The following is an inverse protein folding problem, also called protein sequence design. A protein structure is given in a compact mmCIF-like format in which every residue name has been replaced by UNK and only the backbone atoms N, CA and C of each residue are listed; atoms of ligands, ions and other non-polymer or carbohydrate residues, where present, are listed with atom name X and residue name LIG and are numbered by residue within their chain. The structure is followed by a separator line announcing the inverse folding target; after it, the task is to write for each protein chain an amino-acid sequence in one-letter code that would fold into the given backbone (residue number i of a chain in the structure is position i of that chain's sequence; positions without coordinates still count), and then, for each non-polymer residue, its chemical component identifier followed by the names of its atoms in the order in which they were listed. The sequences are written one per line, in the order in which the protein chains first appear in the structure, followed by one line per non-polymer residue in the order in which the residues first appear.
data_IF_920295557021
#
_entry.id   IF_920295557021
#
_cell.length_a   1.000
_cell.length_b   1.000
_cell.length_c   1.000
_cell.angle_alpha   90.00
_cell.angle_beta   90.00
_cell.angle_gamma   90.00
#
_symmetry.space_group_name_H-M   'P 1'
#
loop_
_entity.id
_entity.type
_entity.pdbx_description
1 polymer ?
#
# COMPACT_ATOMS: atom_id res chain seq x y z
N UNK A 1 12.66 3.28 -0.87
CA UNK A 1 12.88 2.16 -1.74
C UNK A 1 11.99 0.92 -1.84
N UNK A 2 11.32 0.23 -2.94
CA UNK A 2 9.92 -0.86 -2.81
C UNK A 2 11.97 -2.13 -2.81
N UNK A 3 11.24 -2.89 -1.70
CA UNK A 3 11.79 -4.27 -1.79
C UNK A 3 11.83 -5.30 -2.98
N UNK A 4 10.40 -5.05 -3.51
CA UNK A 4 9.80 -5.95 -4.43
C UNK A 4 9.94 -5.62 -5.79
N UNK A 5 10.16 -4.21 -6.17
CA UNK A 5 10.73 -3.86 -7.26
C UNK A 5 11.93 -2.74 -7.08
N UNK A 6 13.11 -3.29 -6.59
CA UNK A 6 14.00 -2.65 -6.33
C UNK A 6 14.97 -1.24 -7.50
N UNK A 7 15.77 -1.52 -8.07
CA UNK A 7 16.00 -0.92 -9.46
C UNK A 7 15.74 -1.32 -10.69
N UNK A 8 15.21 -2.42 -10.67
CA UNK A 8 14.71 -2.99 -12.25
C UNK A 8 15.74 -3.58 -12.73
N UNK A 9 16.04 -3.72 -14.23
CA UNK A 9 17.20 -3.45 -14.60
C UNK A 9 18.12 -2.78 -14.36
N UNK A 10 18.31 -1.94 -14.15
CA UNK A 10 19.06 -0.52 -13.25
C UNK A 10 19.75 0.50 -14.65
N UNK A 11 18.41 0.59 -15.61
CA UNK A 11 18.72 1.24 -16.68
C UNK A 11 17.50 2.26 -16.30
N UNK A 12 17.92 3.52 -17.14
CA UNK A 12 16.99 4.77 -16.93
C UNK A 12 15.67 4.12 -18.26
N UNK A 13 14.83 5.12 -17.82
CA UNK A 13 13.81 4.87 -19.22
C UNK A 13 14.66 5.30 -20.61
N UNK A 14 14.20 5.03 -21.66
CA UNK A 14 13.21 3.94 -21.80
C UNK A 14 13.67 2.84 -21.81
N UNK A 15 14.75 2.45 -21.81
CA UNK A 15 16.03 1.24 -21.83
C UNK A 15 15.56 0.24 -20.52
N UNK A 16 14.82 1.23 -19.52
CA UNK A 16 14.52 0.63 -18.22
C UNK A 16 13.18 1.60 -17.69
N UNK A 17 13.21 0.77 -15.97
CA UNK A 17 12.24 1.72 -15.28
C UNK A 17 12.49 2.78 -14.49
N UNK A 18 13.43 3.01 -14.51
CA UNK A 18 14.50 4.03 -13.92
C UNK A 18 14.22 5.49 -14.37
N UNK A 19 13.38 6.57 -13.27
CA UNK A 19 13.43 7.61 -13.80
C UNK A 19 14.84 8.81 -14.04
N UNK A 20 16.08 7.97 -12.94
CA UNK A 20 17.59 8.81 -12.56
C UNK A 20 18.36 7.52 -12.52
N UNK A 21 19.62 7.51 -12.65
CA UNK A 21 20.63 6.50 -12.94
C UNK A 21 21.02 6.95 -11.01
N UNK A 22 21.49 5.15 -11.15
CA UNK A 22 22.03 4.54 -10.18
C UNK A 22 22.66 5.79 -8.95
N UNK A 23 23.40 6.58 -9.83
CA UNK A 23 24.32 7.31 -9.05
C UNK A 23 24.31 8.65 -8.27
N UNK A 24 22.97 8.98 -8.87
CA UNK A 24 21.93 9.69 -7.77
C UNK A 24 21.00 9.52 -6.42
N UNK A 25 21.68 7.87 -6.19
CA UNK A 25 21.82 7.38 -4.85
C UNK A 25 22.68 8.42 -4.01
N UNK A 26 23.94 8.67 -4.21
CA UNK A 26 24.66 9.40 -3.64
C UNK A 26 24.02 11.09 -2.94
N UNK A 27 23.21 11.57 -3.94
CA UNK A 27 21.76 12.46 -2.82
C UNK A 27 21.20 12.41 -1.67
N UNK A 28 20.94 10.86 -1.47
CA UNK A 28 19.94 10.09 -0.54
C UNK A 28 20.74 11.01 0.83
N UNK A 29 19.56 11.04 1.45
CA UNK A 29 19.82 11.46 3.22
C UNK A 29 19.73 10.53 4.34
N UNK A 30 18.59 9.64 3.84
CA UNK A 30 18.27 8.42 4.29
C UNK A 30 17.59 7.46 3.21
N UNK A 31 17.60 6.03 3.42
CA UNK A 31 17.03 5.22 2.55
C UNK A 31 16.16 4.50 3.06
N UNK A 32 14.87 4.38 3.35
CA UNK A 32 13.68 3.87 3.53
C UNK A 32 13.35 2.65 2.78
N UNK A 33 13.55 1.30 3.29
CA UNK A 33 13.16 0.08 2.43
C UNK A 33 12.08 -0.07 3.11
N UNK A 34 11.11 -0.75 1.91
CA UNK A 34 9.52 -0.37 1.98
C UNK A 34 9.27 -2.07 1.30
N UNK A 35 8.08 -2.57 2.53
CA UNK A 35 7.72 -4.19 2.00
C UNK A 35 8.80 -4.74 2.27
N UNK A 36 9.71 -5.27 3.65
CA UNK A 36 10.42 -5.59 3.89
C UNK A 36 10.16 -7.28 4.59
N UNK A 37 8.92 -7.38 4.97
CA UNK A 37 8.35 -8.52 5.07
C UNK A 37 7.92 -9.51 4.08
N UNK A 38 7.69 -9.06 2.42
CA UNK A 38 7.40 -9.80 1.43
C UNK A 38 8.69 -9.97 0.27
N UNK A 39 9.83 -9.20 1.03
CA UNK A 39 10.99 -9.60 0.36
C UNK A 39 12.05 -10.44 0.89
N UNK A 40 12.61 -11.40 0.13
CA UNK A 40 13.66 -11.95 0.95
C UNK A 40 15.02 -11.77 1.17
N UNK A 41 15.55 -12.59 2.43
CA UNK A 41 16.85 -12.21 3.06
C UNK A 41 17.52 -11.36 2.20
N UNK A 42 18.07 -11.96 1.22
CA UNK A 42 19.23 -11.89 0.49
C UNK A 42 18.81 -11.08 -0.98
N UNK A 43 17.43 -10.66 -0.80
CA UNK A 43 17.33 -9.60 -2.06
C UNK A 43 17.69 -8.09 -1.37
N UNK A 44 17.29 -8.31 0.24
CA UNK A 44 17.38 -6.94 1.10
C UNK A 44 18.75 -7.06 1.13
N UNK A 45 19.95 -8.01 1.25
CA UNK A 45 21.04 -7.58 1.48
C UNK A 45 21.83 -7.14 0.42
N UNK A 46 21.32 -7.29 -0.90
CA UNK A 46 22.30 -7.09 -2.42
C UNK A 46 21.49 -6.18 -2.55
N UNK A 47 20.26 -5.23 -2.05
CA UNK A 47 19.47 -3.86 -2.11
C UNK A 47 20.43 -2.68 -1.22
N UNK A 48 20.44 -3.62 0.00
CA UNK A 48 22.07 -2.56 0.82
C UNK A 48 23.01 -2.65 0.07
N UNK A 49 23.74 -3.66 -0.47
CA UNK A 49 25.26 -3.70 -0.83
C UNK A 49 24.67 -2.50 -2.18
N UNK A 50 23.63 -2.75 -2.85
CA UNK A 50 23.21 -1.67 -4.48
C UNK A 50 24.02 -0.08 -3.87
N UNK A 51 23.02 0.16 -2.44
CA UNK A 51 22.80 1.82 -2.15
C UNK A 51 24.57 1.90 -1.53
N UNK A 52 25.12 0.95 -0.81
CA UNK A 52 26.19 1.42 -0.36
C UNK A 52 27.21 1.29 -1.16
N UNK A 53 27.42 0.78 -2.27
CA UNK A 53 28.23 1.43 -3.89
C UNK A 53 27.93 2.50 -4.06
N UNK A 54 27.19 3.41 -3.91
CA UNK A 54 26.98 4.55 -4.12
C UNK A 54 26.75 5.81 -3.07
N UNK A 55 26.49 5.13 -2.15
CA UNK A 55 25.96 5.96 -0.49
C UNK A 55 26.32 5.16 0.61
N UNK A 56 27.36 4.99 1.40
CA UNK A 56 27.72 4.56 2.22
C UNK A 56 27.49 5.08 3.29
N UNK A 57 27.30 6.28 3.07
CA UNK A 57 27.09 7.28 4.70
C UNK A 57 25.47 7.36 5.04
N UNK A 58 25.00 7.71 4.31
CA UNK A 58 23.04 7.29 4.98
C UNK A 58 22.53 6.26 5.36
N UNK A 59 22.42 6.74 6.28
CA UNK A 59 21.31 5.11 7.31
C UNK A 59 20.11 4.87 6.39
N UNK A 60 20.56 3.16 6.18
CA UNK A 60 19.48 2.68 5.68
C UNK A 60 18.34 2.18 6.83
N UNK A 61 17.35 2.22 6.82
CA UNK A 61 16.42 2.03 7.77
C UNK A 61 14.95 0.92 7.01
N UNK A 62 14.77 0.14 7.90
CA UNK A 62 13.53 -0.63 7.11
C UNK A 62 12.26 -0.60 7.42
N UNK A 63 11.41 -0.84 6.70
CA UNK A 63 9.25 -0.89 7.13
C UNK A 63 8.85 -1.77 6.45
N UNK A 64 7.86 -2.32 7.10
CA UNK A 64 6.87 -2.88 6.45
C UNK A 64 5.38 -2.07 6.37
N UNK A 65 5.03 -2.68 5.43
CA UNK A 65 3.07 -2.19 5.66
C UNK A 65 2.24 -3.36 6.29
N UNK A 66 1.86 -2.57 7.53
CA UNK A 66 0.92 -3.36 8.54
C UNK A 66 -0.55 -3.01 8.38
N UNK A 67 -1.29 -3.84 8.10
CA UNK A 67 -2.96 -3.91 8.22
C UNK A 67 -3.02 -3.53 9.33
N UNK A 68 -4.40 -2.22 9.34
CA UNK A 68 -4.54 -2.20 10.76
C UNK A 68 -5.63 -2.17 11.44
N UNK A 69 -6.57 -1.51 10.18
CA UNK A 69 -7.96 -2.31 10.42
C UNK A 69 -9.10 -2.05 9.00
N UNK A 70 -10.33 -2.36 9.04
CA UNK A 70 -10.85 -2.24 8.03
C UNK A 70 -12.24 -1.09 8.50
N UNK A 71 -12.56 0.28 7.43
CA UNK A 71 -13.32 1.38 7.71
C UNK A 71 -14.32 1.36 6.26
N UNK A 72 -15.66 1.48 6.48
CA UNK A 72 -16.80 1.47 5.57
C UNK A 72 -16.53 2.59 5.04
N UNK A 73 -16.91 2.64 3.81
CA UNK A 73 -16.16 3.32 2.30
C UNK A 73 -17.21 4.78 2.91
N UNK A 74 -18.36 5.21 3.24
CA UNK A 74 -18.69 6.44 3.50
C UNK A 74 -18.40 7.20 4.91
N UNK A 75 -18.04 5.86 5.98
CA UNK A 75 -17.42 6.22 7.10
C UNK A 75 -15.91 7.20 6.92
N UNK A 76 -14.91 6.18 6.21
CA UNK A 76 -13.95 6.61 5.34
C UNK A 76 -13.87 7.71 5.17
N UNK A 77 -14.75 7.77 3.43
CA UNK A 77 -14.60 8.74 2.79
C UNK A 77 -15.73 10.63 3.82
N UNK A 78 -16.15 10.68 5.09
CA UNK A 78 -16.56 11.52 5.62
C UNK A 78 -15.21 11.98 7.00
N UNK A 79 -14.72 11.14 6.82
CA UNK A 79 -13.17 11.18 8.34
C UNK A 79 -13.89 10.68 9.17
N UNK A 80 -14.88 10.22 9.13
CA UNK A 80 -15.11 9.25 10.94
C UNK A 80 -14.30 7.92 10.76
N UNK A 81 -14.22 7.87 12.26
CA UNK A 81 -13.30 6.80 13.18
C UNK A 81 -14.20 6.14 13.91
N UNK A 82 -15.18 6.55 13.85
CA UNK A 82 -16.48 5.69 15.02
C UNK A 82 -16.50 4.06 14.64
N UNK A 83 -16.53 3.73 13.44
CA UNK A 83 -16.98 2.64 12.62
C UNK A 83 -16.10 1.96 12.13
N UNK A 84 -15.02 2.11 13.04
CA UNK A 84 -13.43 1.06 12.53
C UNK A 84 -13.61 -0.64 13.14
N UNK A 85 -13.93 -1.40 12.01
CA UNK A 85 -13.61 -3.01 12.33
C UNK A 85 -12.14 -3.50 12.60
N UNK A 86 -12.39 -4.37 13.64
CA UNK A 86 -10.69 -4.78 13.30
C UNK A 86 -10.33 -6.22 12.56
N UNK A 87 -9.45 -6.61 12.55
CA UNK A 87 -9.13 -7.02 11.28
C UNK A 87 -9.62 -8.77 11.32
N UNK A 88 -9.35 -8.95 12.68
CA UNK A 88 -10.11 -9.82 13.73
C UNK A 88 -11.84 -10.61 13.21
N UNK A 89 -12.58 -9.22 13.10
CA UNK A 89 -13.72 -9.53 12.16
C UNK A 89 -14.34 -9.79 10.97
N UNK A 90 -13.02 -10.06 10.20
CA UNK A 90 -13.02 -10.69 8.82
C UNK A 90 -12.45 -11.60 8.83
N UNK A 91 -11.76 -11.91 9.75
CA UNK A 91 -11.26 -13.21 9.39
C UNK A 91 -11.51 -14.24 9.55
N UNK A 92 -11.66 -15.25 8.47
CA UNK A 92 -11.86 -16.44 7.71
C UNK A 92 -13.40 -16.36 7.06
N UNK A 93 -13.73 -14.98 7.13
CA UNK A 93 -14.41 -14.60 5.84
C UNK A 93 -14.64 -14.46 4.47
N UNK A 94 -15.64 -14.58 3.68
CA UNK A 94 -15.60 -14.68 2.30
C UNK A 94 -15.55 -13.46 1.92
N UNK A 95 -14.65 -13.05 1.26
CA UNK A 95 -15.07 -11.32 0.49
C UNK A 95 -14.55 -11.74 -1.12
N UNK A 96 -14.71 -10.23 -1.52
CA UNK A 96 -14.66 -9.96 -2.81
C UNK A 96 -13.89 -8.38 -2.56
N UNK A 97 -12.79 -8.91 -3.79
CA UNK A 97 -12.08 -7.82 -3.63
C UNK A 97 -11.54 -6.97 -4.90
N UNK A 98 -11.35 -6.04 -5.59
CA UNK A 98 -10.86 -4.91 -6.33
C UNK A 98 -9.95 -4.44 -6.35
N UNK A 99 -9.32 -3.83 -7.33
CA UNK A 99 -7.83 -2.72 -6.65
C UNK A 99 -7.63 -2.36 -8.42
N UNK A 100 -7.27 -0.94 -8.49
CA UNK A 100 -6.34 -0.77 -9.86
C UNK A 100 -4.94 0.10 -9.53
N UNK A 101 -4.09 -0.95 -8.62
CA UNK A 101 -3.19 -0.48 -8.07
C UNK A 101 -1.82 -1.17 -8.92
N UNK A 102 -0.34 -0.30 -9.07
CA UNK A 102 0.76 -0.81 -9.72
C UNK A 102 0.71 -2.46 -8.96
N UNK A 103 0.60 -2.90 -7.98
CA UNK A 103 0.99 -4.73 -7.55
C UNK A 103 -0.26 -4.80 -7.01
N UNK A 104 -1.56 -5.17 -7.70
CA UNK A 104 -2.68 -5.90 -6.62
C UNK A 104 -2.37 -7.19 -6.53
N UNK A 105 -1.58 -8.06 -6.63
CA UNK A 105 -1.26 -9.36 -5.87
C UNK A 105 -0.32 -8.90 -4.51
N UNK A 106 0.56 -8.23 -4.47
CA UNK A 106 0.75 -7.79 -3.02
C UNK A 106 -0.61 -7.34 -1.80
N UNK A 107 -1.34 -6.66 -2.54
CA UNK A 107 -2.35 -5.99 -1.65
C UNK A 107 -3.16 -7.56 -1.45
N UNK A 108 -3.39 -8.36 -2.09
CA UNK A 108 -4.39 -10.07 -2.12
C UNK A 108 -3.58 -10.43 -1.33
N UNK A 109 -2.26 -10.55 -1.17
CA UNK A 109 -1.23 -11.18 0.10
C UNK A 109 -1.43 -10.96 1.13
N UNK A 110 -1.76 -9.89 1.38
CA UNK A 110 -1.72 -8.85 2.65
C UNK A 110 -2.94 -9.69 3.28
N UNK A 111 -3.83 -8.83 2.31
CA UNK A 111 -5.40 -9.83 2.54
C UNK A 111 -5.47 -11.07 3.28
N UNK A 112 -5.02 -11.82 2.57
CA UNK A 112 -4.77 -13.42 2.81
C UNK A 112 -3.66 -14.12 4.07
N UNK A 113 -2.91 -13.33 3.96
CA UNK A 113 -2.07 -13.31 5.35
C UNK A 113 -2.77 -12.89 6.45
N UNK A 114 -3.78 -12.08 6.99
CA UNK A 114 -4.75 -11.42 8.41
C UNK A 114 -5.87 -12.02 7.52
N UNK A 115 -6.41 -13.21 6.86
CA UNK A 115 -6.55 -15.00 7.44
C UNK A 115 -8.21 -14.28 6.50
N UNK A 116 -8.58 -13.47 5.23
CA UNK A 116 -9.66 -13.23 4.53
C UNK A 116 -9.77 -14.78 3.63
N UNK A 117 -10.62 -14.93 3.18
CA UNK A 117 -10.61 -16.18 1.95
C UNK A 117 -11.00 -15.12 0.47
N UNK A 118 -10.53 -14.98 0.02
CA UNK A 118 -10.34 -14.24 -1.25
C UNK A 118 -11.61 -14.86 -2.24
N UNK A 119 -12.55 -14.77 -2.24
CA UNK A 119 -13.41 -15.52 -3.54
C UNK A 119 -13.14 -14.91 -5.00
N UNK A 120 -12.58 -13.87 -5.23
CA UNK A 120 -12.72 -13.20 -6.57
C UNK A 120 -12.07 -11.97 -6.12
N UNK A 121 -10.83 -11.49 -6.90
CA UNK A 121 -10.24 -10.78 -7.05
C UNK A 121 -9.92 -9.93 -8.80
N UNK A 122 -10.75 -9.05 -8.77
CA UNK A 122 -10.99 -7.97 -9.94
C UNK A 122 -10.12 -6.77 -10.01
N UNK A 123 -8.90 -7.00 -10.76
CA UNK A 123 -7.90 -6.05 -10.95
C UNK A 123 -8.43 -5.33 -12.08
N UNK A 124 -8.10 -4.27 -12.30
CA UNK A 124 -8.27 -3.10 -13.14
C UNK A 124 -6.39 -2.65 -12.96
N UNK A 125 -6.27 -1.32 -14.44
CA UNK A 125 -5.74 -1.18 -14.59
C UNK A 125 -4.89 -0.26 -14.05
N UNK A 126 -3.87 -0.02 -13.43
CA UNK A 126 -2.80 1.54 -12.21
C UNK A 126 -3.96 2.60 -12.88
N UNK A 127 -4.01 3.70 -11.85
CA UNK A 127 -5.13 4.60 -11.84
C UNK A 127 -6.23 4.34 -12.89
N UNK A 128 -7.01 3.31 -12.60
CA UNK A 128 -8.54 3.35 -13.62
C UNK A 128 -9.49 4.19 -12.25
N UNK A 129 -10.55 5.02 -12.98
CA UNK A 129 -11.29 5.61 -12.40
C UNK A 129 -12.56 4.58 -12.56
N UNK A 130 -13.43 4.39 -11.69
CA UNK A 130 -14.48 3.50 -11.47
C UNK A 130 -16.17 4.38 -12.06
N UNK A 131 -16.58 3.67 -13.08
CA UNK A 131 -18.23 3.89 -13.51
C UNK A 131 -19.23 3.18 -12.27
N UNK A 132 -20.09 4.21 -12.50
CA UNK A 132 -21.16 3.34 -11.71
C UNK A 132 -21.54 1.84 -12.16
N UNK A 133 -21.54 1.67 -13.50
CA UNK A 133 -21.68 0.36 -14.04
C UNK A 133 -20.38 -0.81 -13.51
N UNK A 134 -19.73 -0.30 -13.58
CA UNK A 134 -18.71 -1.32 -13.00
C UNK A 134 -19.00 -1.81 -11.53
N UNK A 135 -19.10 -0.27 -10.59
CA UNK A 135 -19.63 -0.67 -9.52
C UNK A 135 -20.78 -1.28 -8.78
N UNK A 136 -21.47 -1.59 -9.56
CA UNK A 136 -23.09 -2.20 -9.92
C UNK A 136 -22.16 -3.61 -9.97
N UNK A 137 -21.51 -3.61 -11.42
CA UNK A 137 -21.43 -5.30 -11.92
C UNK A 137 -20.30 -5.67 -10.28
N UNK A 138 -19.55 -4.99 -9.62
CA UNK A 138 -19.01 -5.69 -8.99
C UNK A 138 -19.49 -5.71 -7.35
N UNK A 139 -20.58 -5.21 -7.38
CA UNK A 139 -21.49 -5.34 -6.12
C UNK A 139 -22.57 -6.60 -6.42
N UNK A 140 -22.80 -6.75 -7.47
CA UNK A 140 -23.47 -7.83 -8.14
C UNK A 140 -23.16 -8.90 -7.98
N UNK A 141 -21.86 -9.19 -8.42
CA UNK A 141 -21.06 -10.22 -8.25
C UNK A 141 -20.53 -10.72 -7.02
N UNK A 142 -20.66 -9.56 -6.38
CA UNK A 142 -20.14 -10.14 -4.57
C UNK A 142 -21.61 -10.78 -4.08
N UNK A 143 -22.67 -10.15 -4.59
CA UNK A 143 -23.67 -10.89 -3.81
C UNK A 143 -23.83 -12.14 -4.53
N UNK A 144 -23.26 -12.31 -5.99
CA UNK A 144 -23.79 -13.83 -6.14
C UNK A 144 -22.91 -14.31 -5.58
N UNK A 145 -21.55 -14.51 -5.24
CA UNK A 145 -20.59 -15.55 -4.94
C UNK A 145 -21.28 -15.55 -3.12
N UNK A 146 -22.04 -14.82 -2.87
CA UNK A 146 -22.11 -14.87 -1.08
C UNK A 146 -21.30 -14.17 -0.11
N UNK A 147 -20.53 -13.26 -0.51
CA UNK A 147 -18.82 -12.71 0.19
C UNK A 147 -20.02 -11.63 0.52
N UNK A 148 -19.44 -11.70 2.46
CA UNK A 148 -19.50 -11.21 3.42
C UNK A 148 -19.48 -9.34 3.23
N UNK A 149 -18.31 -9.35 2.60
CA UNK A 149 -17.88 -7.98 2.05
C UNK A 149 -17.19 -7.59 1.05
N UNK A 150 -16.98 -6.30 0.30
CA UNK A 150 -16.36 -6.30 -0.70
C UNK A 150 -14.91 -5.44 -0.52
N UNK A 151 -14.06 -5.37 -0.76
CA UNK A 151 -12.78 -4.79 0.14
C UNK A 151 -11.54 -4.30 -1.18
N UNK A 152 -11.15 -2.96 -0.83
CA UNK A 152 -10.17 -2.49 -1.53
C UNK A 152 -9.71 -1.26 -0.58
N UNK A 153 -8.60 -0.76 -1.81
CA UNK A 153 -7.74 0.31 -0.64
C UNK A 153 -7.93 1.72 -1.04
N UNK A 154 -7.31 2.41 -0.09
CA UNK A 154 -7.45 4.14 0.05
C UNK A 154 -7.40 4.48 -1.03
N UNK A 155 -5.89 3.84 -2.24
CA UNK A 155 -6.08 4.66 -3.48
C UNK A 155 -7.08 4.17 -4.00
N UNK A 156 -7.60 3.29 -4.25
CA UNK A 156 -9.14 3.32 -5.32
C UNK A 156 -10.46 3.86 -5.12
N UNK A 157 -10.76 3.67 -3.44
CA UNK A 157 -11.48 4.75 -2.67
C UNK A 157 -12.32 5.52 -3.20
N UNK A 158 -10.89 6.47 -3.58
CA UNK A 158 -11.07 8.10 -4.14
C UNK A 158 -11.18 8.21 -5.41
N UNK A 159 -11.68 7.34 -5.89
CA UNK A 159 -11.96 7.15 -7.63
C UNK A 159 -13.25 6.66 -7.75
N UNK A 160 -13.99 5.92 -6.57
CA UNK A 160 -15.43 5.28 -6.83
C UNK A 160 -15.98 6.58 -6.35
N UNK A 161 -17.65 6.71 -7.67
CA UNK A 161 -18.14 7.65 -7.51
C UNK A 161 -18.95 7.59 -6.06
N UNK A 162 -19.40 9.08 -6.04
CA UNK A 162 -19.82 9.28 -4.88
C UNK A 162 -21.41 8.77 -4.43
N UNK A 163 -22.02 8.52 -5.62
CA UNK A 163 -23.26 8.23 -5.81
C UNK A 163 -23.32 6.55 -5.55
N UNK A 164 -22.50 5.88 -5.42
CA UNK A 164 -22.14 4.75 -5.53
C UNK A 164 -21.62 4.65 -3.79
N UNK A 165 -20.68 5.13 -3.06
CA UNK A 165 -20.45 4.73 -1.69
C UNK A 165 -21.63 5.63 -0.99
N UNK A 166 -22.46 6.36 -1.27
CA UNK A 166 -23.68 6.67 -0.66
C UNK A 166 -25.06 5.79 -0.62
N UNK A 167 -24.81 5.08 -1.63
CA UNK A 167 -25.79 4.18 -2.23
C UNK A 167 -26.64 2.89 -1.56
N UNK A 168 -27.54 2.41 -1.17
CA UNK A 168 -27.87 1.37 -0.19
C UNK A 168 -27.19 0.36 -1.21
N UNK A 169 -26.57 -0.50 -0.01
CA UNK A 169 -25.87 -1.88 -0.68
C UNK A 169 -25.92 -3.06 0.25
N UNK A 170 -26.53 -4.50 -0.19
CA UNK A 170 -26.50 -5.19 0.64
C UNK A 170 -25.20 -5.84 0.92
N UNK A 171 -24.14 -5.51 0.34
CA UNK A 171 -22.73 -6.09 0.53
C UNK A 171 -22.03 -4.98 1.12
N UNK A 172 -21.73 -4.99 1.99
CA UNK A 172 -20.43 -3.71 2.49
C UNK A 172 -19.45 -3.45 2.22
N UNK A 173 -18.64 -1.87 1.99
CA UNK A 173 -17.46 -2.07 0.93
C UNK A 173 -16.44 -1.38 2.13
N UNK A 174 -15.14 -2.17 2.27
CA UNK A 174 -14.04 -1.67 3.29
C UNK A 174 -13.41 -1.48 2.22
N UNK A 175 -12.50 -0.56 3.20
CA UNK A 175 -11.13 0.04 3.03
C UNK A 175 -10.27 -0.41 3.39
N UNK A 176 -9.07 -0.90 3.54
CA UNK A 176 -8.00 -1.87 4.35
C UNK A 176 -7.12 -0.75 4.47
N UNK A 177 -7.09 0.05 5.92
CA UNK A 177 -5.99 0.88 6.18
C UNK A 177 -4.93 0.32 6.66
N UNK A 178 -3.83 0.69 6.22
CA UNK A 178 -2.70 0.28 6.33
C UNK A 178 -1.57 1.39 6.90
N UNK A 179 -0.53 1.05 7.88
CA UNK A 179 0.22 1.54 8.18
C UNK A 179 1.88 1.34 7.82
N UNK A 180 2.59 2.28 8.10
CA UNK A 180 4.22 1.72 7.68
C UNK A 180 4.76 1.51 9.19
N UNK A 181 5.25 0.58 9.55
CA UNK A 181 6.25 0.33 10.57
C UNK A 181 7.42 0.17 10.28
N UNK A 182 8.30 1.11 10.72
CA UNK A 182 9.73 0.94 10.65
C UNK A 182 9.95 -0.84 11.49
N UNK A 183 10.91 -1.32 10.98
CA UNK A 183 10.90 -2.57 12.16
C UNK A 183 12.66 -2.72 11.95
N UNK A 184 13.30 -1.92 11.62
CA UNK A 184 14.78 -1.88 11.59
C UNK A 184 15.37 -0.07 11.58
N UNK A 185 16.04 0.30 12.40
CA UNK A 185 16.44 1.60 12.11
C UNK A 185 15.49 2.82 12.91
N UNK A 186 14.89 2.51 13.51
CA UNK A 186 13.99 3.65 14.10
C UNK A 186 14.86 4.83 14.84
N UNK A 187 15.25 4.57 15.86
CA UNK A 187 16.45 5.70 16.19
C UNK A 187 16.93 6.70 15.38
N UNK A 188 17.97 6.37 14.20
CA UNK A 188 18.00 6.52 12.84
C UNK A 188 17.04 7.96 12.40
N UNK A 189 15.94 6.73 11.90
CA UNK A 189 15.29 7.72 11.59
C UNK A 189 14.46 8.85 11.77
N UNK A 190 13.91 8.69 13.31
CA UNK A 190 13.74 9.58 14.37
C UNK A 190 14.52 11.16 14.47
N UNK A 191 15.96 10.49 14.68
CA UNK A 191 17.15 11.89 14.93
C UNK A 191 17.28 12.23 13.05
N UNK A 192 16.65 12.10 12.29
CA UNK A 192 17.01 12.35 10.96
C UNK A 192 15.50 13.23 10.76
N UNK A 193 14.69 12.80 10.95
CA UNK A 193 13.15 13.90 10.99
C UNK A 193 13.34 15.05 12.12
N UNK A 194 14.07 14.49 12.92
CA UNK A 194 14.15 16.02 13.81
C UNK A 194 14.91 16.88 13.70
N UNK A 195 16.02 16.38 12.93
CA UNK A 195 17.07 17.55 12.10
C UNK A 195 16.56 18.08 10.80
N UNK A 196 15.67 17.64 10.23
CA UNK A 196 15.33 18.18 9.09
C UNK A 196 13.98 18.98 9.50
N UNK A 197 13.45 18.96 10.65
CA UNK A 197 12.32 19.66 10.95
C UNK A 197 12.60 20.77 11.61
N UNK A 198 14.19 21.12 12.31
CA UNK A 198 14.49 22.04 13.05
C UNK A 198 15.57 22.59 12.03
N UNK A 199 16.54 21.88 11.04
CA UNK A 199 16.68 22.67 10.15
C UNK A 199 15.69 23.93 9.38
N UNK A 200 14.51 23.82 8.90
CA UNK A 200 13.68 24.16 8.28
C UNK A 200 13.09 25.44 9.05
N UNK A 201 12.68 25.03 10.75
CA UNK A 201 12.43 26.17 11.32
C UNK A 201 13.58 27.56 11.43
N UNK A 202 14.87 26.62 11.70
CA UNK A 202 15.90 27.75 11.35
C UNK A 202 16.06 28.52 10.50
N UNK A 203 15.25 28.45 9.39
CA UNK A 203 15.17 29.21 8.21
C UNK A 203 13.99 30.19 7.85
N UNK A 204 13.20 30.26 8.92
CA UNK A 204 11.81 31.18 9.09
C UNK A 204 12.76 32.46 10.19
#
# INVERSE_FOLDING_TARGET
VDTLNMFGNGCVLPRGTLREPLENLSRGDLFLLTKTDQSSKLSRIQLRHTIAKYNDKAPVVESIHHPKNFVEIADWYKGISENIKDLEELRGKDVMVFSAIGNPSSFEQTLSSIGLNIMEAVRYPDHHDYGMLEMQYINERASSLKAVAMVTTAKDAVKIPTEFIYSAREIPLYILNMDICITEGMDKFKEYIDHAIKKELDKK
#
